data_IF_677781387540
#
_entry.id   IF_677781387540
#
_cell.length_a   1.000
_cell.length_b   1.000
_cell.length_c   1.000
_cell.angle_alpha   90.00
_cell.angle_beta   90.00
_cell.angle_gamma   90.00
#
_symmetry.space_group_name_H-M   'P 1'
#
loop_
_entity.id
_entity.type
_entity.pdbx_description
1 polymer ?
#
# COMPACT_ATOMS: atom_id res chain seq x y z
N UNK A 1 -0.90 16.03 35.05
CA UNK A 1 0.07 16.18 34.77
C UNK A 1 0.01 16.29 33.49
N UNK A 2 0.30 17.19 32.21
CA UNK A 2 0.70 16.72 30.82
C UNK A 2 2.32 16.55 30.75
N UNK A 3 2.66 15.11 30.80
CA UNK A 3 3.89 15.04 30.49
C UNK A 3 4.08 15.38 28.55
N UNK A 4 4.37 16.52 29.17
CA UNK A 4 5.33 17.37 27.55
C UNK A 4 6.34 16.26 26.72
N UNK A 5 5.04 15.73 26.16
CA UNK A 5 6.21 14.38 25.20
C UNK A 5 7.12 15.14 24.16
N UNK A 6 8.49 14.83 24.42
CA UNK A 6 9.67 15.01 24.73
C UNK A 6 9.64 14.70 22.81
N UNK A 7 9.50 15.50 21.64
CA UNK A 7 9.17 15.42 20.49
C UNK A 7 10.66 15.95 19.52
N UNK A 8 10.97 15.24 18.57
CA UNK A 8 11.96 15.06 17.40
C UNK A 8 11.41 16.53 16.70
N UNK A 9 12.32 16.77 15.88
CA UNK A 9 12.55 18.00 15.18
C UNK A 9 11.27 17.23 13.44
N UNK A 10 11.17 16.30 13.30
CA UNK A 10 10.74 15.65 12.35
C UNK A 10 9.41 14.96 12.73
N UNK A 11 9.05 14.80 13.70
CA UNK A 11 7.46 14.66 14.59
C UNK A 11 6.49 15.59 14.27
N UNK A 12 5.45 15.45 14.02
CA UNK A 12 4.01 15.90 13.66
C UNK A 12 3.09 16.03 15.09
N UNK A 13 3.06 16.96 15.54
CA UNK A 13 1.63 16.71 16.40
C UNK A 13 1.08 16.61 15.55
N UNK A 14 0.11 15.15 15.66
CA UNK A 14 -1.14 15.55 15.21
C UNK A 14 -2.42 15.48 16.23
N UNK A 15 -2.15 15.93 16.93
CA UNK A 15 -3.07 16.06 18.53
C UNK A 15 -3.78 17.48 18.72
N UNK A 16 -2.48 18.70 18.23
CA UNK A 16 -2.97 19.77 18.52
C UNK A 16 -3.18 20.82 17.14
N UNK A 17 -3.36 21.51 17.03
CA UNK A 17 -3.17 22.66 16.24
C UNK A 17 -3.82 22.59 15.08
N UNK A 18 -4.05 23.09 13.69
CA UNK A 18 -4.13 22.73 12.87
C UNK A 18 -4.16 21.91 12.26
N UNK A 19 -5.30 21.18 11.45
CA UNK A 19 -5.23 19.51 10.69
C UNK A 19 -5.08 19.48 9.42
N UNK A 20 -5.12 20.68 9.04
CA UNK A 20 -4.73 20.37 7.19
C UNK A 20 -3.22 20.63 6.81
N UNK A 21 -2.87 21.86 7.27
CA UNK A 21 -1.56 21.80 6.65
C UNK A 21 -0.23 20.79 7.15
N UNK A 22 -0.81 19.75 8.48
CA UNK A 22 -0.39 18.89 8.90
C UNK A 22 -0.34 17.48 7.80
N UNK A 23 -1.85 17.41 7.81
CA UNK A 23 -2.24 15.99 6.91
C UNK A 23 -1.47 16.32 5.71
N UNK A 24 -1.30 17.38 5.01
CA UNK A 24 -0.31 17.47 3.59
C UNK A 24 0.73 17.81 3.86
N UNK A 25 1.44 18.21 5.24
CA UNK A 25 3.07 17.92 5.62
C UNK A 25 3.47 16.75 5.74
N UNK A 26 2.27 15.60 5.76
CA UNK A 26 2.44 14.11 6.24
C UNK A 26 2.44 13.41 5.09
N UNK A 27 1.24 13.70 4.74
CA UNK A 27 0.88 13.17 2.77
C UNK A 27 1.59 13.10 1.59
N UNK A 28 2.32 14.19 1.65
CA UNK A 28 3.31 14.36 0.75
C UNK A 28 4.50 13.75 0.54
N UNK A 29 5.15 13.42 1.91
CA UNK A 29 6.47 12.75 1.75
C UNK A 29 5.91 10.94 1.39
N UNK A 30 4.71 10.45 1.83
CA UNK A 30 4.07 9.65 1.49
C UNK A 30 3.83 9.19 -0.08
N UNK A 31 3.55 10.09 -0.74
CA UNK A 31 2.68 10.36 -1.85
C UNK A 31 4.24 10.24 -3.08
N UNK A 32 5.18 10.62 -2.32
CA UNK A 32 6.49 10.56 -3.14
C UNK A 32 7.76 9.38 -2.79
N UNK A 33 7.09 8.69 -1.56
CA UNK A 33 7.69 7.21 -1.48
C UNK A 33 6.94 6.91 -2.52
N UNK A 34 5.72 6.64 -2.46
CA UNK A 34 4.56 5.98 -3.38
C UNK A 34 5.20 5.98 -4.77
N UNK A 35 5.66 7.15 -4.80
CA UNK A 35 6.07 7.05 -6.72
C UNK A 35 7.84 6.97 -7.12
N UNK A 36 8.22 7.15 -5.91
CA UNK A 36 9.61 6.60 -5.76
C UNK A 36 9.55 5.13 -6.55
N UNK A 37 8.91 4.49 -5.44
CA UNK A 37 8.65 2.67 -5.54
C UNK A 37 8.48 2.44 -6.72
N UNK A 38 7.43 3.53 -7.86
CA UNK A 38 7.01 3.24 -9.08
C UNK A 38 7.94 3.46 -9.94
N UNK A 39 8.63 4.22 -10.08
CA UNK A 39 9.86 4.86 -10.64
C UNK A 39 10.93 3.45 -10.59
N UNK A 40 11.65 3.07 -9.54
CA UNK A 40 12.12 2.20 -9.32
C UNK A 40 12.04 0.70 -9.74
N UNK A 41 10.48 0.18 -9.90
CA UNK A 41 10.02 -0.73 -10.62
C UNK A 41 9.71 -0.67 -11.83
N UNK A 42 9.96 0.20 -12.24
CA UNK A 42 9.99 0.55 -13.96
C UNK A 42 11.81 0.56 -13.76
N UNK A 43 12.16 1.47 -13.70
CA UNK A 43 13.63 1.43 -13.97
C UNK A 43 14.25 -0.59 -13.88
N UNK A 44 13.47 -0.97 -13.06
CA UNK A 44 13.90 -2.86 -13.48
C UNK A 44 13.31 -3.38 -14.23
N UNK A 45 12.30 -2.76 -14.71
CA UNK A 45 11.56 -3.40 -16.16
C UNK A 45 12.77 -3.11 -17.13
N UNK A 46 12.78 -1.52 -17.63
CA UNK A 46 13.62 -1.28 -18.24
C UNK A 46 14.96 -1.76 -18.38
N UNK A 47 15.46 -2.07 -17.15
CA UNK A 47 17.11 -2.42 -17.37
C UNK A 47 17.31 -4.11 -17.65
N UNK A 48 16.42 -4.87 -17.25
CA UNK A 48 15.95 -6.21 -17.85
C UNK A 48 15.64 -6.57 -19.24
N UNK A 49 14.79 -5.37 -19.90
CA UNK A 49 13.91 -5.66 -20.65
C UNK A 49 14.91 -5.17 -22.07
N UNK A 50 16.17 -4.00 -22.12
CA UNK A 50 17.08 -3.29 -22.97
C UNK A 50 18.35 -4.63 -22.69
N UNK A 51 18.54 -5.46 -21.58
CA UNK A 51 20.10 -5.91 -21.12
C UNK A 51 19.64 -7.15 -21.46
N UNK A 52 18.89 -7.80 -20.66
CA UNK A 52 18.62 -9.34 -20.58
C UNK A 52 17.68 -10.29 -21.31
N UNK A 53 17.13 -9.70 -22.20
CA UNK A 53 16.13 -10.03 -23.49
C UNK A 53 14.99 -10.32 -22.99
N UNK A 54 13.54 -10.77 -24.07
CA UNK A 54 12.32 -10.86 -23.82
C UNK A 54 12.04 -11.97 -22.46
N UNK A 55 12.46 -12.92 -22.72
CA UNK A 55 12.29 -14.27 -21.96
C UNK A 55 12.69 -13.91 -20.30
N UNK A 56 13.96 -12.90 -19.74
CA UNK A 56 13.84 -12.11 -18.48
C UNK A 56 12.99 -11.03 -18.06
N UNK A 57 12.49 -10.23 -19.23
CA UNK A 57 11.43 -9.64 -19.10
C UNK A 57 10.06 -10.47 -18.30
N UNK A 58 9.75 -11.43 -19.68
CA UNK A 58 8.70 -11.96 -19.16
C UNK A 58 8.30 -13.35 -17.23
N UNK A 59 9.98 -13.41 -17.29
CA UNK A 59 10.47 -14.12 -15.95
C UNK A 59 9.50 -12.75 -14.29
N UNK A 60 10.53 -11.78 -14.85
CA UNK A 60 10.27 -10.75 -13.84
C UNK A 60 8.94 -10.38 -13.75
N UNK A 61 8.13 -9.47 -15.41
CA UNK A 61 6.70 -9.72 -15.69
C UNK A 61 5.19 -10.87 -14.27
N UNK A 62 6.25 -12.23 -15.05
CA UNK A 62 5.20 -13.48 -14.35
C UNK A 62 5.00 -13.13 -13.25
N UNK A 63 6.24 -13.05 -11.94
CA UNK A 63 6.39 -13.19 -10.76
C UNK A 63 5.70 -12.21 -10.14
N UNK A 64 5.67 -10.84 -10.42
CA UNK A 64 5.34 -9.99 -9.97
C UNK A 64 4.14 -9.65 -9.07
N UNK A 65 3.01 -9.87 -9.99
CA UNK A 65 1.58 -10.43 -9.01
C UNK A 65 1.77 -11.35 -7.73
N UNK A 66 2.35 -12.54 -7.86
CA UNK A 66 2.32 -13.59 -7.08
C UNK A 66 2.96 -12.77 -5.99
N UNK A 67 4.37 -11.85 -5.69
CA UNK A 67 4.75 -11.32 -4.74
C UNK A 67 4.04 -10.20 -4.41
N UNK A 68 3.40 -9.52 -5.29
CA UNK A 68 2.38 -8.65 -4.36
C UNK A 68 1.46 -9.42 -3.62
N UNK A 69 1.02 -10.32 -3.95
CA UNK A 69 0.25 -11.67 -3.28
C UNK A 69 0.62 -11.45 -1.56
N UNK A 70 1.50 -12.27 -1.67
CA UNK A 70 2.27 -12.49 -0.53
C UNK A 70 2.65 -11.02 0.17
N UNK A 71 3.40 -10.25 -0.78
CA UNK A 71 3.81 -8.87 0.16
C UNK A 71 2.50 -8.18 1.17
N UNK A 72 1.38 -8.10 0.19
CA UNK A 72 0.40 -7.40 0.43
C UNK A 72 -0.47 -7.43 2.17
N UNK A 73 -0.29 -9.00 2.25
CA UNK A 73 -0.69 -9.35 3.70
C UNK A 73 0.27 -9.24 4.33
N UNK A 74 1.28 -8.87 4.45
CA UNK A 74 2.54 -8.76 5.48
C UNK A 74 2.53 -7.17 5.79
N UNK A 75 2.71 -6.79 4.72
CA UNK A 75 2.34 -4.87 4.52
C UNK A 75 1.25 -4.45 5.27
N UNK A 76 -0.13 -5.15 5.43
CA UNK A 76 -1.43 -5.22 6.16
C UNK A 76 -1.13 -5.09 7.49
N UNK A 77 -0.46 -6.31 7.94
CA UNK A 77 0.10 -6.39 9.23
C UNK A 77 1.28 -4.97 9.97
N UNK A 78 1.70 -4.79 9.07
CA UNK A 78 2.46 -3.57 8.85
C UNK A 78 1.35 -1.91 9.81
N UNK A 79 0.32 -2.16 9.05
CA UNK A 79 -0.16 -0.94 9.53
C UNK A 79 -0.77 -1.09 10.82
N UNK A 80 -1.09 -2.74 11.65
CA UNK A 80 -1.54 -2.90 12.64
C UNK A 80 -0.26 -2.43 13.38
N UNK A 81 0.99 -2.60 13.39
CA UNK A 81 1.60 -2.14 14.32
C UNK A 81 1.95 -0.39 14.22
N UNK A 82 1.35 -0.05 13.23
CA UNK A 82 1.51 1.83 12.84
C UNK A 82 0.49 2.18 14.05
N UNK A 83 -0.39 1.27 14.05
CA UNK A 83 -2.01 2.18 14.75
C UNK A 83 -1.75 1.48 16.25
N UNK A 84 -1.03 1.01 16.21
CA UNK A 84 -0.84 0.51 17.84
C UNK A 84 -0.18 1.10 18.37
N UNK A 85 1.47 1.59 17.91
CA UNK A 85 2.30 2.63 18.15
C UNK A 85 1.75 4.02 18.20
N UNK A 86 1.04 4.46 17.06
CA UNK A 86 0.12 5.66 16.97
C UNK A 86 -0.54 6.10 18.36
N UNK A 87 -1.37 5.20 19.05
CA UNK A 87 -2.40 5.36 19.59
C UNK A 87 -1.23 5.15 21.27
N UNK A 88 -0.08 4.32 21.16
CA UNK A 88 0.22 4.34 22.72
C UNK A 88 1.27 6.09 22.77
N UNK A 89 1.56 6.00 21.57
CA UNK A 89 2.77 7.44 21.65
C UNK A 89 2.08 8.40 22.00
N UNK A 90 1.08 8.93 21.41
CA UNK A 90 -0.07 9.95 21.62
C UNK A 90 -0.42 10.11 23.20
N UNK A 91 -0.79 9.07 23.81
CA UNK A 91 -1.57 8.47 25.02
C UNK A 91 -0.29 8.66 25.98
N UNK A 92 1.38 9.23 25.68
CA UNK A 92 2.33 8.89 26.70
C UNK A 92 2.42 7.36 27.49
N UNK A 93 2.04 6.43 26.65
CA UNK A 93 2.26 4.67 27.66
C UNK A 93 3.08 4.52 27.03
N UNK A 94 4.63 5.17 27.87
CA UNK A 94 6.45 4.63 27.12
C UNK A 94 6.33 3.22 27.05
N UNK A 95 6.00 2.41 28.11
CA UNK A 95 6.06 0.71 28.16
C UNK A 95 5.41 0.62 26.93
N UNK A 96 4.35 0.47 26.73
CA UNK A 96 3.27 0.21 25.96
C UNK A 96 3.86 -0.01 24.75
N UNK A 97 4.23 1.49 24.53
CA UNK A 97 4.85 1.77 23.18
C UNK A 97 6.45 1.12 23.13
N UNK A 98 7.23 1.27 23.88
CA UNK A 98 8.35 0.05 23.86
C UNK A 98 8.31 -1.38 23.40
N UNK A 99 7.20 -2.03 24.29
CA UNK A 99 6.64 -3.12 24.05
C UNK A 99 6.19 -3.79 22.53
N UNK A 100 5.28 -2.45 22.46
CA UNK A 100 4.81 -2.82 20.62
C UNK A 100 5.99 -2.62 19.77
N UNK A 101 7.02 -1.90 19.79
CA UNK A 101 8.06 -1.48 18.93
C UNK A 101 8.99 -2.89 19.04
N UNK A 102 9.20 -3.29 19.89
CA UNK A 102 10.10 -4.52 20.00
C UNK A 102 9.21 -5.34 19.56
N UNK A 103 8.09 -5.97 19.77
CA UNK A 103 6.90 -6.82 19.18
C UNK A 103 6.48 -7.00 17.71
N UNK A 104 6.62 -5.75 17.10
CA UNK A 104 6.85 -5.33 15.82
C UNK A 104 8.27 -5.25 14.76
N UNK A 105 9.07 -5.49 15.58
CA UNK A 105 10.16 -5.72 14.79
C UNK A 105 10.68 -7.00 14.77
N UNK A 106 10.43 -7.60 15.93
CA UNK A 106 10.52 -9.04 15.65
C UNK A 106 9.65 -9.56 15.61
N UNK A 107 8.13 -9.35 14.74
CA UNK A 107 7.43 -9.53 13.77
C UNK A 107 7.73 -9.77 12.68
N UNK A 108 8.64 -8.50 12.11
CA UNK A 108 9.06 -8.20 11.08
C UNK A 108 9.73 -9.41 10.64
N UNK A 109 10.80 -9.71 11.15
CA UNK A 109 11.92 -10.68 11.31
C UNK A 109 11.06 -12.05 10.86
N UNK A 110 10.06 -12.60 11.90
CA UNK A 110 9.41 -14.26 12.07
C UNK A 110 8.99 -13.56 10.28
N UNK A 111 8.40 -13.00 10.08
CA UNK A 111 7.14 -13.14 8.98
C UNK A 111 8.34 -12.96 7.65
N UNK A 112 9.04 -12.29 7.82
CA UNK A 112 10.45 -12.24 6.74
C UNK A 112 11.10 -13.40 6.37
N UNK A 113 11.29 -14.29 7.71
CA UNK A 113 11.69 -15.08 7.55
C UNK A 113 10.86 -16.79 6.88
N UNK A 114 9.34 -16.60 7.23
CA UNK A 114 8.55 -17.59 6.90
C UNK A 114 8.55 -17.36 5.47
N UNK A 115 8.40 -15.86 4.80
CA UNK A 115 8.27 -15.76 3.71
C UNK A 115 10.04 -16.15 2.71
N UNK A 116 11.03 -16.24 3.66
CA UNK A 116 12.24 -17.01 3.12
C UNK A 116 12.02 -18.14 2.51
N UNK A 117 11.47 -19.61 3.19
CA UNK A 117 10.78 -20.61 3.04
C UNK A 117 9.67 -20.73 2.37
N UNK A 118 8.71 -19.79 2.44
CA UNK A 118 7.68 -19.65 1.37
C UNK A 118 7.77 -19.82 -0.26
N UNK A 119 8.88 -19.04 0.05
CA UNK A 119 9.85 -18.45 -1.41
C UNK A 119 10.34 -19.36 -2.04
N UNK A 120 11.59 -19.91 -1.44
CA UNK A 120 12.14 -21.30 -1.56
C UNK A 120 11.54 -22.46 -1.84
N UNK A 121 10.70 -22.90 -1.01
CA UNK A 121 9.40 -24.00 -1.54
C UNK A 121 8.58 -24.00 -2.02
N UNK A 122 7.53 -22.89 -2.67
CA UNK A 122 7.07 -23.39 -2.81
C UNK A 122 6.79 -22.13 -4.20
N UNK A 123 8.03 -21.10 -4.83
CA UNK A 123 7.98 -20.50 -6.14
C UNK A 123 7.78 -21.76 -7.47
N UNK A 124 8.61 -22.77 -7.23
CA UNK A 124 8.53 -23.57 -8.79
C UNK A 124 6.75 -24.00 -8.71
N UNK A 125 6.35 -25.05 -7.76
CA UNK A 125 5.05 -25.55 -7.70
C UNK A 125 3.86 -24.40 -8.46
N UNK A 126 3.88 -23.20 -7.61
CA UNK A 126 3.11 -22.38 -8.32
C UNK A 126 3.12 -21.34 -9.43
N UNK A 127 4.66 -21.26 -9.70
CA UNK A 127 4.46 -20.74 -11.04
C UNK A 127 4.38 -22.13 -12.14
N UNK A 128 4.03 -23.27 -11.85
CA UNK A 128 3.65 -24.38 -12.79
C UNK A 128 2.18 -24.24 -12.53
N UNK A 129 1.59 -24.29 -11.61
CA UNK A 129 0.18 -24.24 -11.12
C UNK A 129 -0.08 -22.84 -11.80
N UNK A 130 0.43 -21.77 -12.59
CA UNK A 130 0.17 -20.49 -13.61
C UNK A 130 0.24 -21.35 -14.88
N UNK A 131 1.18 -21.73 -15.01
CA UNK A 131 0.99 -22.21 -16.76
C UNK A 131 1.92 -21.68 -16.80
N UNK A 132 2.99 -21.14 -16.05
CA UNK A 132 4.53 -20.41 -16.73
C UNK A 132 5.30 -21.14 -17.77
N UNK A 133 5.63 -20.62 -19.37
CA UNK A 133 6.14 -21.75 -20.27
C UNK A 133 7.39 -21.89 -19.68
N UNK A 134 7.36 -23.23 -20.08
CA UNK A 134 9.30 -23.97 -20.31
C UNK A 134 10.65 -23.08 -20.24
N UNK A 135 10.20 -22.41 -21.40
CA UNK A 135 11.60 -21.48 -21.27
C UNK A 135 11.62 -20.07 -20.40
N UNK A 136 10.57 -20.06 -19.83
CA UNK A 136 10.95 -18.98 -18.81
C UNK A 136 10.74 -19.24 -17.14
N UNK A 137 9.85 -20.30 -16.68
CA UNK A 137 9.71 -20.87 -15.54
C UNK A 137 11.36 -20.72 -14.41
N UNK A 138 12.21 -21.91 -15.36
CA UNK A 138 13.61 -21.65 -14.36
C UNK A 138 13.77 -20.28 -14.34
N UNK A 139 13.60 -19.31 -14.93
CA UNK A 139 14.60 -18.17 -14.50
C UNK A 139 13.42 -17.13 -13.60
N UNK A 140 12.29 -16.98 -14.00
CA UNK A 140 11.05 -16.83 -12.74
C UNK A 140 10.98 -17.62 -11.71
N UNK A 141 11.56 -18.63 -11.40
CA UNK A 141 12.25 -19.57 -10.14
C UNK A 141 13.29 -19.07 -9.59
N UNK A 142 14.04 -18.76 -10.31
CA UNK A 142 15.31 -18.13 -9.45
C UNK A 142 15.46 -16.70 -9.45
N UNK A 143 14.65 -16.05 -9.52
CA UNK A 143 14.39 -14.55 -9.24
C UNK A 143 13.62 -14.12 -8.23
N UNK A 144 11.99 -15.20 -8.05
CA UNK A 144 11.27 -15.26 -7.33
C UNK A 144 11.96 -15.72 -5.89
N UNK A 145 13.14 -16.52 -5.89
CA UNK A 145 13.57 -17.50 -4.76
C UNK A 145 14.67 -16.52 -4.30
N UNK A 146 15.68 -15.49 -5.04
CA UNK A 146 16.09 -14.61 -4.75
C UNK A 146 15.71 -13.35 -4.09
N UNK A 147 14.41 -13.04 -4.50
CA UNK A 147 13.68 -12.14 -4.49
C UNK A 147 13.41 -12.16 -2.45
N UNK A 148 12.41 -13.12 -2.99
CA UNK A 148 12.70 -13.60 -1.35
C UNK A 148 12.85 -13.65 -0.49
N UNK A 149 14.51 -14.32 -0.38
CA UNK A 149 15.74 -14.59 0.83
C UNK A 149 15.67 -12.79 1.21
N UNK A 150 15.35 -11.82 0.19
CA UNK A 150 14.94 -10.19 0.46
C UNK A 150 13.93 -10.07 2.07
N UNK A 151 13.17 -10.52 1.90
CA UNK A 151 11.72 -10.23 2.85
C UNK A 151 12.08 -10.28 3.85
N UNK A 152 13.26 -10.48 4.81
CA UNK A 152 13.76 -9.86 5.70
C UNK A 152 13.69 -8.38 5.98
N UNK A 153 14.31 -8.02 5.57
CA UNK A 153 14.69 -6.80 4.77
C UNK A 153 13.37 -5.97 4.52
N UNK A 154 12.71 -6.06 3.67
CA UNK A 154 11.82 -5.80 3.10
C UNK A 154 10.50 -5.53 4.45
N UNK A 155 10.41 -6.32 5.35
CA UNK A 155 9.49 -6.34 6.18
C UNK A 155 10.54 -5.22 7.42
N UNK A 156 11.50 -5.69 7.48
CA UNK A 156 11.64 -4.54 8.47
C UNK A 156 12.00 -2.98 8.33
N UNK A 157 12.36 -3.29 6.71
CA UNK A 157 11.78 -1.63 6.28
C UNK A 157 10.53 -1.23 6.89
N UNK A 158 9.59 -2.38 6.28
CA UNK A 158 8.18 -1.87 6.40
C UNK A 158 7.28 -1.33 7.97
N UNK A 159 7.72 -2.06 8.64
CA UNK A 159 7.55 -1.99 10.32
C UNK A 159 8.28 -1.25 10.87
N UNK A 160 9.65 -1.14 10.77
CA UNK A 160 10.24 0.12 10.98
C UNK A 160 9.56 1.60 10.84
N UNK A 161 9.27 1.57 9.45
CA UNK A 161 8.56 2.65 9.11
C UNK A 161 7.18 2.84 9.24
N UNK A 162 6.81 2.16 9.37
CA UNK A 162 5.08 2.45 10.25
C UNK A 162 5.02 2.73 11.30
N UNK A 163 6.25 2.46 12.52
CA UNK A 163 6.54 3.03 13.69
C UNK A 163 7.02 4.11 13.53
N UNK A 164 7.76 4.77 12.53
CA UNK A 164 8.36 6.33 12.03
C UNK A 164 6.79 7.24 11.75
N UNK A 165 5.72 6.61 10.93
CA UNK A 165 4.92 7.32 10.67
C UNK A 165 3.68 7.53 11.89
N UNK A 166 3.93 6.34 13.04
CA UNK A 166 3.43 6.26 13.72
C UNK A 166 3.29 7.56 14.45
N UNK A 167 4.29 8.02 14.87
CA UNK A 167 4.80 9.21 15.72
C UNK A 167 4.86 10.69 14.50
N UNK A 168 4.68 10.14 13.63
CA UNK A 168 4.30 11.52 12.28
C UNK A 168 5.59 11.73 11.80
N UNK A 169 6.33 11.04 11.56
CA UNK A 169 7.76 11.34 10.72
C UNK A 169 7.79 10.27 9.67
N UNK A 170 7.22 11.08 8.49
CA UNK A 170 7.08 10.52 7.08
C UNK A 170 8.61 10.86 6.18
N UNK A 171 9.51 11.87 6.64
CA UNK A 171 10.47 12.33 5.95
C UNK A 171 11.44 11.21 5.88
N UNK A 172 12.18 10.62 7.19
CA UNK A 172 13.32 10.30 6.75
C UNK A 172 13.01 8.66 6.68
N UNK A 173 11.91 7.80 6.65
CA UNK A 173 11.50 6.89 5.52
C UNK A 173 11.55 6.98 4.39
N UNK A 174 11.28 8.84 3.53
CA UNK A 174 11.22 8.85 2.39
C UNK A 174 12.88 9.23 2.18
N UNK A 175 13.56 9.74 3.09
CA UNK A 175 14.83 9.67 2.79
C UNK A 175 15.85 8.65 2.40
N UNK A 176 15.38 7.63 3.31
CA UNK A 176 15.69 6.19 3.25
C UNK A 176 15.66 5.58 1.93
N UNK A 177 14.40 5.42 1.60
CA UNK A 177 14.15 4.91 0.15
C UNK A 177 14.81 5.43 -0.91
N UNK A 178 15.49 6.64 -1.14
CA UNK A 178 15.44 7.72 -1.93
C UNK A 178 17.29 7.00 -1.76
N UNK A 179 17.48 7.02 -0.68
CA UNK A 179 19.05 5.97 -0.79
C UNK A 179 19.13 4.47 -1.18
N UNK A 180 18.15 3.82 -1.08
CA UNK A 180 17.94 2.69 -1.18
C UNK A 180 17.70 2.46 -2.68
N UNK A 181 16.81 3.38 -3.05
CA UNK A 181 16.76 3.72 -4.88
C UNK A 181 17.61 3.89 -5.66
N UNK A 182 18.56 5.06 -5.30
CA UNK A 182 19.36 5.19 -5.98
C UNK A 182 20.76 4.17 -6.17
N UNK A 183 21.09 3.67 -5.24
CA UNK A 183 21.44 1.76 -4.61
C UNK A 183 21.12 0.91 -5.59
N UNK A 184 19.73 0.67 -5.92
CA UNK A 184 19.28 -0.14 -6.28
C UNK A 184 19.25 0.18 -8.00
N UNK A 185 19.36 1.41 -8.26
CA UNK A 185 19.36 1.43 -9.97
C UNK A 185 21.06 1.23 -10.12
N UNK A 186 21.76 1.91 -9.63
CA UNK A 186 23.31 1.66 -10.01
C UNK A 186 23.79 0.24 -9.92
N UNK A 187 23.28 -0.16 -8.99
CA UNK A 187 23.56 -1.91 -8.36
C UNK A 187 22.79 -3.02 -9.64
N UNK A 188 21.65 -2.75 -10.20
CA UNK A 188 20.78 -2.82 -11.64
C UNK A 188 21.91 -3.07 -12.77
N UNK A 189 22.23 -1.50 -12.82
CA UNK A 189 23.43 -1.25 -13.73
C UNK A 189 24.26 -2.04 -13.93
N UNK A 190 25.08 -2.30 -12.54
CA UNK A 190 26.45 -2.99 -12.39
C UNK A 190 25.97 -4.62 -12.54
N UNK A 191 24.91 -5.05 -12.44
CA UNK A 191 25.54 -6.23 -11.96
C UNK A 191 24.68 -7.02 -13.29
N UNK A 192 23.68 -6.52 -13.87
CA UNK A 192 23.17 -6.82 -15.41
C UNK A 192 24.33 -6.43 -16.67
N UNK A 193 24.72 -4.95 -16.34
CA UNK A 193 25.24 -5.05 -18.16
C UNK A 193 27.06 -4.86 -17.81
N UNK A 194 27.61 -5.16 -16.48
CA UNK A 194 28.97 -5.48 -16.16
C UNK A 194 28.74 -6.58 -16.00
N UNK A 195 27.88 -6.88 -15.37
CA UNK A 195 28.67 -8.67 -14.40
C UNK A 195 27.80 -10.24 -15.59
N UNK A 196 27.00 -9.45 -16.51
CA UNK A 196 25.56 -10.31 -17.28
C UNK A 196 24.94 -10.93 -16.33
N UNK A 197 24.79 -10.96 -15.07
CA UNK A 197 23.95 -11.97 -14.29
C UNK A 197 22.00 -11.84 -14.71
N UNK A 198 21.92 -10.82 -15.59
CA UNK A 198 20.09 -11.11 -16.19
C UNK A 198 19.36 -10.47 -14.77
N UNK A 199 18.72 -11.69 -14.53
CA UNK A 199 17.42 -11.72 -13.56
C UNK A 199 17.96 -12.11 -12.46
N UNK A 200 18.73 -12.62 -12.13
CA UNK A 200 19.62 -12.78 -10.63
C UNK A 200 19.93 -10.95 -10.17
N UNK A 201 20.45 -10.90 -11.16
CA UNK A 201 21.07 -9.23 -11.04
C UNK A 201 20.31 -8.19 -10.36
N UNK A 202 19.33 -8.07 -11.08
CA UNK A 202 18.17 -7.03 -10.43
C UNK A 202 17.72 -7.52 -9.14
N UNK A 203 17.13 -8.88 -9.40
CA UNK A 203 16.90 -9.42 -7.87
C UNK A 203 17.77 -9.30 -6.85
N UNK A 204 18.80 -10.23 -6.69
CA UNK A 204 20.28 -9.08 -5.77
C UNK A 204 20.45 -7.88 -5.99
N UNK A 205 20.03 -6.88 -6.66
CA UNK A 205 20.36 -5.41 -6.34
C UNK A 205 19.07 -4.64 -5.86
N UNK A 206 17.65 -5.29 -5.60
CA UNK A 206 16.42 -5.26 -5.23
C UNK A 206 16.91 -5.77 -3.39
N UNK A 207 17.59 -6.83 -3.15
CA UNK A 207 17.95 -7.42 -1.77
C UNK A 207 18.86 -6.80 -1.38
N UNK A 208 19.60 -6.02 -1.87
CA UNK A 208 20.80 -5.60 -1.38
C UNK A 208 20.34 -3.75 -0.91
N UNK A 209 19.00 -3.66 -2.16
CA UNK A 209 18.45 -2.08 -1.83
C UNK A 209 17.65 -1.92 -0.61
N UNK A 210 16.79 -3.09 -0.27
CA UNK A 210 16.01 -3.41 0.93
C UNK A 210 16.93 -3.67 1.73
N UNK A 211 17.98 -4.38 2.01
CA UNK A 211 19.25 -4.32 3.41
C UNK A 211 19.58 -2.62 3.64
N UNK A 212 20.04 -2.24 2.51
CA UNK A 212 20.36 -0.72 2.86
C UNK A 212 19.12 0.34 3.92
N UNK A 213 17.64 0.12 3.04
CA UNK A 213 16.72 0.74 3.67
C UNK A 213 16.27 0.26 5.26
N UNK A 214 16.32 -1.42 5.30
CA UNK A 214 16.15 -1.93 6.42
C UNK A 214 16.86 -1.34 7.58
N UNK A 215 18.75 -1.66 7.25
CA UNK A 215 19.78 -0.98 7.58
C UNK A 215 19.60 0.67 8.76
N UNK A 216 19.25 1.47 7.83
CA UNK A 216 18.53 3.02 7.44
C UNK A 216 17.75 2.98 9.19
N UNK A 217 16.09 2.21 9.00
CA UNK A 217 15.50 2.70 9.72
C UNK A 217 15.82 2.40 11.34
N UNK A 218 16.65 1.02 10.89
CA UNK A 218 17.22 0.35 12.22
C UNK A 218 17.42 1.14 12.99
N UNK A 219 18.76 2.14 12.53
CA UNK A 219 19.72 2.52 12.85
C UNK A 219 19.15 3.77 13.30
N UNK A 220 18.08 4.39 13.06
CA UNK A 220 17.24 5.83 13.12
C UNK A 220 16.31 4.88 14.42
N UNK A 221 15.82 3.69 14.66
CA UNK A 221 15.10 3.87 15.36
C UNK A 221 15.59 3.29 17.38
N UNK A 222 16.88 3.15 16.67
CA UNK A 222 18.00 2.59 17.99
C UNK A 222 18.65 3.85 18.34
N UNK A 223 19.09 4.73 17.64
CA UNK A 223 19.30 5.90 18.39
C UNK A 223 18.37 6.87 18.35
N UNK A 224 16.88 6.42 18.06
CA UNK A 224 16.11 7.80 18.93
C UNK A 224 16.38 7.81 20.57
N UNK A 225 16.67 8.61 21.50
CA UNK A 225 16.23 8.88 22.81
C UNK A 225 14.61 9.20 23.03
N UNK A 226 13.68 8.30 22.92
CA UNK A 226 12.18 8.39 22.94
C UNK A 226 12.12 6.96 22.95
N UNK A 227 10.17 7.11 23.66
CA UNK A 227 9.68 5.68 23.90
C UNK A 227 9.67 4.86 22.75
N UNK A 228 10.06 4.98 21.44
CA UNK A 228 9.81 3.90 20.45
C UNK A 228 11.89 3.66 20.29
N UNK A 229 12.18 3.99 21.15
CA UNK A 229 13.79 3.09 20.89
C UNK A 229 13.77 2.05 20.83
N UNK A 230 14.48 1.41 19.68
CA UNK A 230 14.88 -0.08 19.79
C UNK A 230 16.07 -0.28 20.68
N UNK A 231 15.86 -1.62 21.36
CA UNK A 231 16.90 -2.34 22.11
C UNK A 231 17.00 -3.54 21.32
N UNK A 232 18.05 -3.83 20.37
CA UNK A 232 17.87 -5.47 20.08
C UNK A 232 18.19 -6.23 21.01
N UNK A 233 18.25 -6.41 22.22
CA UNK A 233 18.31 -6.84 23.50
C UNK A 233 16.87 -7.22 24.63
N UNK A 234 16.06 -6.55 23.82
CA UNK A 234 14.82 -6.67 24.47
C UNK A 234 13.69 -6.96 23.35
N UNK A 235 14.49 -7.51 22.26
CA UNK A 235 13.51 -8.22 21.22
C UNK A 235 12.44 -9.30 21.92
N UNK A 236 11.33 -9.56 21.84
CA UNK A 236 10.60 -10.68 22.50
C UNK A 236 9.28 -9.83 21.54
N UNK A 237 8.57 -11.35 21.64
CA UNK A 237 6.63 -10.89 21.13
C UNK A 237 6.18 -10.76 22.68
N UNK A 238 5.22 -9.65 22.63
CA UNK A 238 3.94 -9.63 23.74
C UNK A 238 3.09 -10.48 23.37
N UNK A 239 2.56 -11.14 23.70
CA UNK A 239 1.03 -11.75 23.27
C UNK A 239 -0.40 -11.10 23.12
N UNK A 240 0.01 -10.11 23.99
CA UNK A 240 -0.95 -9.00 24.09
C UNK A 240 -1.01 -8.35 23.01
N UNK A 241 0.18 -7.49 22.58
CA UNK A 241 0.06 -6.22 21.40
C UNK A 241 0.23 -7.54 20.42
N UNK A 242 0.79 -8.66 20.05
CA UNK A 242 0.54 -9.15 18.88
C UNK A 242 -0.81 -9.01 18.60
N UNK A 243 -1.45 -9.55 19.39
CA UNK A 243 -2.85 -10.21 19.38
C UNK A 243 -3.54 -8.84 18.39
N UNK A 244 -3.26 -7.11 19.31
CA UNK A 244 -3.85 -5.93 18.65
C UNK A 244 -3.12 -5.96 17.15
N UNK A 245 -2.34 -5.92 16.81
CA UNK A 245 -1.34 -6.00 15.76
C UNK A 245 -2.11 -6.53 14.88
N UNK A 246 -2.61 -7.65 14.79
CA UNK A 246 -3.26 -8.90 14.19
C UNK A 246 -4.69 -7.94 13.72
N UNK A 247 -5.15 -8.06 15.39
CA UNK A 247 -6.41 -7.37 14.89
C UNK A 247 -7.17 -6.04 14.05
N UNK A 248 -5.89 -5.49 13.78
CA UNK A 248 -6.11 -4.13 12.98
C UNK A 248 -5.43 -4.64 11.91
N UNK A 249 -4.63 -5.63 11.50
CA UNK A 249 -3.14 -5.61 10.39
C UNK A 249 -3.79 -7.03 9.49
N UNK A 250 -4.26 -8.45 9.71
CA UNK A 250 -4.82 -9.46 8.58
C UNK A 250 -6.04 -8.60 8.19
N UNK A 251 -7.08 -8.10 8.67
CA UNK A 251 -8.17 -8.07 8.44
C UNK A 251 -7.87 -7.05 6.84
N UNK A 252 -6.45 -5.63 7.37
CA UNK A 252 -6.17 -4.76 6.08
C UNK A 252 -5.47 -5.40 5.59
N UNK A 253 -4.80 -6.40 5.53
CA UNK A 253 -4.30 -7.26 4.38
C UNK A 253 -4.85 -8.39 3.44
N UNK A 254 -5.91 -8.88 4.36
CA UNK A 254 -7.08 -9.77 3.56
C UNK A 254 -7.32 -9.13 2.83
N UNK A 255 -8.21 -7.69 2.88
CA UNK A 255 -9.00 -6.60 2.67
C UNK A 255 -8.19 -6.30 0.91
N UNK A 256 -7.34 -5.84 1.14
CA UNK A 256 -6.26 -5.64 -0.25
C UNK A 256 -5.65 -6.66 -1.02
N UNK A 257 -5.46 -7.93 -0.57
CA UNK A 257 -5.80 -8.99 -1.40
C UNK A 257 -6.49 -9.42 -2.22
N UNK A 258 -7.75 -9.36 -1.55
CA UNK A 258 -9.17 -9.56 -2.02
C UNK A 258 -9.42 -8.63 -3.04
N UNK A 259 -9.57 -7.27 -2.74
CA UNK A 259 -10.21 -6.25 -4.05
C UNK A 259 -8.55 -6.56 -5.30
N UNK A 260 -7.04 -6.89 -4.82
CA UNK A 260 -6.99 -6.86 -6.23
C UNK A 260 -7.13 -8.57 -6.72
N UNK A 261 -7.56 -9.27 -6.18
CA UNK A 261 -8.16 -10.67 -7.08
C UNK A 261 -9.43 -9.68 -8.02
N UNK A 262 -10.55 -8.54 -7.22
CA UNK A 262 -11.37 -8.68 -8.03
C UNK A 262 -11.36 -7.85 -9.49
N UNK A 263 -9.74 -6.97 -9.57
CA UNK A 263 -9.07 -6.06 -10.33
C UNK A 263 -8.54 -7.12 -11.33
N UNK A 264 -8.22 -8.50 -11.41
CA UNK A 264 -8.04 -9.45 -12.02
C UNK A 264 -9.21 -10.48 -12.79
N UNK A 265 -10.39 -10.15 -12.15
CA UNK A 265 -11.26 -10.78 -12.98
C UNK A 265 -11.94 -9.57 -13.84
N UNK A 266 -12.42 -8.30 -13.10
CA UNK A 266 -12.08 -6.89 -14.28
C UNK A 266 -11.42 -7.23 -15.47
N UNK A 267 -9.85 -7.65 -15.28
CA UNK A 267 -8.88 -7.51 -16.01
C UNK A 267 -9.01 -8.98 -17.44
N UNK A 268 -9.81 -9.94 -17.02
CA UNK A 268 -9.95 -11.04 -17.95
C UNK A 268 -11.16 -10.43 -18.50
N UNK A 269 -12.05 -10.10 -18.15
CA UNK A 269 -13.53 -9.12 -18.66
C UNK A 269 -12.95 -8.70 -19.99
N UNK A 270 -11.90 -7.64 -19.53
CA UNK A 270 -11.31 -6.74 -20.95
C UNK A 270 -11.03 -7.67 -21.97
N UNK A 271 -9.63 -8.64 -21.88
CA UNK A 271 -9.07 -9.54 -22.42
C UNK A 271 -9.95 -9.94 -23.67
N UNK A 272 -11.33 -10.58 -23.17
CA UNK A 272 -12.73 -10.75 -23.92
C UNK A 272 -12.89 -9.66 -25.52
N UNK A 273 -12.25 -8.45 -24.90
CA UNK A 273 -12.75 -7.09 -25.95
C UNK A 273 -11.39 -7.93 -27.08
N UNK A 274 -10.37 -8.47 -26.82
CA UNK A 274 -9.67 -8.76 -27.65
C UNK A 274 -8.32 -7.75 -27.52
N UNK A 275 -6.94 -7.79 -28.28
CA UNK A 275 -5.36 -7.20 -27.82
C UNK A 275 -5.59 -5.70 -27.63
N UNK A 276 -6.31 -5.19 -28.57
CA UNK A 276 -6.36 -3.56 -28.47
C UNK A 276 -7.17 -3.19 -26.85
N UNK A 277 -8.09 -3.15 -26.28
CA UNK A 277 -9.01 -3.26 -25.38
C UNK A 277 -7.45 -3.80 -24.35
N UNK A 278 -7.01 -4.63 -24.17
CA UNK A 278 -6.01 -5.40 -23.13
C UNK A 278 -4.95 -4.25 -23.27
N UNK A 279 -4.17 -3.89 -23.99
CA UNK A 279 -3.50 -3.26 -24.69
C UNK A 279 -3.71 -1.58 -23.98
N UNK A 280 -5.23 -1.15 -24.17
CA UNK A 280 -5.26 0.09 -23.67
C UNK A 280 -5.91 0.22 -22.04
N UNK A 281 -6.02 -1.04 -21.53
CA UNK A 281 -6.15 -1.12 -20.33
C UNK A 281 -5.48 -0.74 -19.30
N UNK A 282 -4.51 -1.64 -19.69
CA UNK A 282 -2.90 -1.85 -19.49
C UNK A 282 -2.34 -0.30 -19.18
N UNK A 283 -1.83 0.00 -20.49
CA UNK A 283 -1.95 1.44 -20.57
C UNK A 283 -2.16 2.88 -19.41
N UNK A 284 -3.69 2.56 -19.16
CA UNK A 284 -4.62 3.04 -18.19
C UNK A 284 -4.16 2.66 -16.88
N UNK A 285 -4.42 1.61 -16.77
CA UNK A 285 -3.71 0.98 -15.45
C UNK A 285 -2.30 1.62 -14.83
N UNK A 286 -1.52 1.58 -15.79
CA UNK A 286 -0.40 2.17 -14.99
C UNK A 286 -0.20 3.55 -14.93
N UNK A 287 -1.35 4.53 -15.12
CA UNK A 287 -1.82 5.97 -14.82
C UNK A 287 -2.29 5.56 -13.38
N UNK A 288 -3.64 5.18 -13.72
CA UNK A 288 -4.10 4.89 -11.73
C UNK A 288 -3.27 4.51 -11.12
N UNK A 289 -2.23 3.42 -11.17
CA UNK A 289 -0.73 3.27 -9.91
C UNK A 289 -0.62 4.91 -9.41
N UNK A 290 -0.39 5.75 -10.22
CA UNK A 290 0.08 6.98 -9.83
C UNK A 290 -1.16 8.10 -8.87
N UNK A 291 -2.18 7.78 -9.47
CA UNK A 291 -3.64 8.30 -8.93
C UNK A 291 -3.62 7.96 -7.48
N UNK A 292 -3.83 6.34 -7.28
CA UNK A 292 -3.94 5.91 -6.14
C UNK A 292 -2.63 5.66 -4.88
N UNK A 293 -1.08 5.95 -5.58
CA UNK A 293 -0.23 6.33 -4.53
C UNK A 293 -0.74 7.32 -3.71
N UNK A 294 -1.51 8.36 -4.29
CA UNK A 294 -1.95 9.64 -3.45
C UNK A 294 -2.93 9.19 -2.26
N UNK A 295 -3.99 8.70 -2.71
CA UNK A 295 -5.00 8.12 -2.19
C UNK A 295 -4.86 7.40 -1.19
N UNK A 296 -3.81 6.17 -1.30
CA UNK A 296 -3.26 5.58 -0.05
C UNK A 296 -2.17 6.56 1.09
N UNK A 297 -1.17 7.55 0.55
CA UNK A 297 -1.10 8.66 1.30
C UNK A 297 -1.58 9.08 2.16
N UNK A 298 -2.42 9.69 1.58
CA UNK A 298 -4.47 10.17 2.41
C UNK A 298 -4.49 9.23 4.01
N UNK A 299 -4.98 8.39 2.94
CA UNK A 299 -5.76 7.05 3.72
C UNK A 299 -4.75 6.77 5.08
N UNK A 300 -3.20 6.75 4.96
CA UNK A 300 -2.26 6.75 5.47
C UNK A 300 -2.29 7.63 6.69
N UNK A 301 -2.24 8.62 6.19
CA UNK A 301 -2.43 9.91 7.33
C UNK A 301 -3.89 10.01 7.86
N UNK A 302 -4.85 9.29 7.65
CA UNK A 302 -6.27 9.69 7.83
C UNK A 302 -6.09 8.64 8.99
N UNK A 303 -5.58 7.43 8.91
CA UNK A 303 -5.11 6.39 9.61
C UNK A 303 -4.31 6.73 11.28
N UNK A 304 -3.84 7.47 10.69
CA UNK A 304 -2.32 7.74 11.73
C UNK A 304 -2.83 9.05 12.99
N UNK A 305 -3.58 9.75 12.03
CA UNK A 305 -4.18 11.40 12.85
C UNK A 305 -4.80 10.66 13.97
N UNK A 306 -6.22 9.54 13.37
CA UNK A 306 -7.21 9.45 13.68
C UNK A 306 -6.68 8.30 15.39
N UNK A 307 -5.78 6.98 14.50
CA UNK A 307 -5.35 6.44 16.20
C UNK A 307 -4.69 7.52 17.28
N UNK A 308 -3.99 8.13 17.30
CA UNK A 308 -3.37 9.18 17.89
C UNK A 308 -4.17 10.07 18.59
N UNK A 309 -4.88 10.21 18.16
CA UNK A 309 -6.49 11.20 18.45
C UNK A 309 -7.12 10.07 19.62
N UNK A 310 -7.34 9.31 18.85
CA UNK A 310 -7.98 7.94 19.38
C UNK A 310 -7.36 7.61 20.96
N UNK A 311 -6.04 7.64 21.07
CA UNK A 311 -5.13 7.62 22.11
C UNK A 311 -5.45 8.23 22.86
N UNK A 312 -5.15 9.39 22.18
CA UNK A 312 -5.78 10.74 23.67
C UNK A 312 -7.33 11.25 24.05
N UNK A 313 -8.47 10.68 23.80
CA UNK A 313 -9.68 10.80 23.48
C UNK A 313 -10.17 12.15 22.83
N UNK A 314 -9.62 12.32 21.87
CA UNK A 314 -9.91 14.06 20.99
C UNK A 314 -10.83 13.07 20.16
N UNK A 315 -12.16 12.82 20.58
CA UNK A 315 -13.24 12.13 19.49
C UNK A 315 -13.48 13.15 18.83
N UNK A 316 -13.91 14.44 19.10
CA UNK A 316 -14.14 15.73 17.80
C UNK A 316 -13.56 15.93 17.19
N UNK A 317 -11.74 15.85 17.26
CA UNK A 317 -10.86 16.16 16.52
C UNK A 317 -10.59 15.09 15.40
N UNK A 318 -11.33 13.38 15.79
CA UNK A 318 -11.15 12.34 14.95
C UNK A 318 -11.88 12.13 13.63
N UNK A 319 -13.03 13.22 14.11
CA UNK A 319 -14.24 13.49 12.68
C UNK A 319 -13.69 14.38 12.49
N UNK A 320 -13.19 15.80 12.68
CA UNK A 320 -12.47 16.71 11.90
C UNK A 320 -11.17 15.95 10.69
N UNK A 321 -10.55 15.21 11.60
CA UNK A 321 -9.55 14.74 10.63
C UNK A 321 -9.77 13.83 9.34
N UNK A 322 -11.06 13.37 9.41
CA UNK A 322 -11.71 12.25 8.66
C UNK A 322 -12.44 13.41 7.43
N UNK A 323 -12.93 14.03 8.19
CA UNK A 323 -13.73 15.57 6.84
C UNK A 323 -12.71 16.09 6.35
N UNK A 324 -11.25 16.80 6.72
CA UNK A 324 -10.37 17.09 6.16
C UNK A 324 -9.12 16.57 5.20
N UNK A 325 -9.34 14.84 5.62
CA UNK A 325 -9.14 14.17 4.53
C UNK A 325 -9.88 13.78 3.67
N UNK A 326 -11.50 13.45 3.61
CA UNK A 326 -12.18 13.39 3.03
C UNK A 326 -11.99 15.10 1.65
N UNK A 327 -11.66 16.15 2.24
CA UNK A 327 -12.03 17.52 1.20
C UNK A 327 -10.43 17.28 0.65
N UNK A 328 -9.41 16.95 1.38
CA UNK A 328 -7.93 16.64 0.80
C UNK A 328 -8.08 15.74 -0.53
N UNK A 329 -8.63 14.65 0.15
CA UNK A 329 -8.56 13.62 -1.34
C UNK A 329 -9.24 13.84 -2.73
N UNK A 330 -10.69 14.56 -2.19
CA UNK A 330 -11.66 15.24 -2.96
C UNK A 330 -10.44 16.27 -4.13
N UNK A 331 -10.05 17.27 -3.57
CA UNK A 331 -9.18 18.45 -4.41
C UNK A 331 -8.39 17.83 -5.38
N UNK A 332 -7.23 16.84 -3.98
CA UNK A 332 -5.90 16.76 -5.00
C UNK A 332 -6.55 15.17 -6.07
N UNK A 333 -7.87 14.60 -6.07
CA UNK A 333 -8.02 13.53 -7.17
C UNK A 333 -8.79 14.44 -7.58
N UNK A 334 -9.68 15.53 -7.63
CA UNK A 334 -10.23 16.74 -8.64
C UNK A 334 -9.14 17.17 -9.56
N UNK A 335 -7.78 17.51 -9.03
CA UNK A 335 -6.78 18.00 -9.69
C UNK A 335 -6.28 17.02 -10.61
N UNK A 336 -5.73 16.17 -9.93
CA UNK A 336 -4.55 14.93 -10.42
C UNK A 336 -5.51 14.08 -11.52
N UNK A 337 -6.99 13.67 -11.26
CA UNK A 337 -7.76 12.95 -12.24
C UNK A 337 -8.08 13.62 -13.27
N UNK A 338 -8.59 14.86 -13.33
CA UNK A 338 -8.58 15.82 -14.25
C UNK A 338 -7.90 15.87 -15.06
N UNK A 339 -6.57 16.04 -14.87
CA UNK A 339 -5.28 16.06 -15.38
C UNK A 339 -4.56 15.25 -16.34
N UNK A 340 -4.92 13.97 -15.34
CA UNK A 340 -4.53 12.46 -16.07
C UNK A 340 -5.21 12.48 -17.41
N UNK A 341 -6.80 12.82 -17.66
CA UNK A 341 -7.50 12.44 -18.67
C UNK A 341 -7.60 13.59 -19.68
N UNK A 342 -7.09 15.09 -19.21
CA UNK A 342 -6.98 15.98 -20.32
C UNK A 342 -5.65 15.93 -20.90
N UNK A 343 -4.65 15.17 -19.97
CA UNK A 343 -3.23 15.23 -20.52
C UNK A 343 -3.15 13.50 -21.19
N UNK A 344 -4.09 12.52 -21.08
CA UNK A 344 -4.45 11.40 -21.54
C UNK A 344 -3.84 11.18 -22.38
N UNK A 345 -4.62 11.57 -23.78
CA UNK A 345 -3.97 11.30 -24.84
C UNK A 345 -2.21 10.96 -25.16
N UNK A 346 -1.66 12.12 -24.57
CA UNK A 346 0.37 12.34 -24.03
C UNK A 346 1.17 11.06 -23.45
N UNK A 347 0.18 11.28 -22.35
CA UNK A 347 0.25 10.16 -21.63
C UNK A 347 0.67 8.83 -22.00
N UNK A 348 -0.96 8.27 -22.99
CA UNK A 348 -0.93 6.92 -23.25
C UNK A 348 0.02 6.51 -23.86
N UNK A 349 0.64 7.89 -25.45
CA UNK A 349 1.30 7.42 -26.19
C UNK A 349 2.63 7.07 -25.54
N UNK A 350 3.22 7.63 -24.52
CA UNK A 350 4.26 6.88 -23.31
C UNK A 350 4.29 5.37 -23.90
N UNK A 351 3.38 4.93 -23.94
CA UNK A 351 3.28 3.21 -23.78
C UNK A 351 2.66 2.82 -25.50
N UNK A 352 2.23 3.49 -25.99
CA UNK A 352 1.75 3.20 -27.67
C UNK A 352 1.81 3.85 -28.26
N UNK A 353 2.02 3.85 -29.91
CA UNK A 353 1.40 4.79 -30.83
C UNK A 353 0.22 4.56 -31.45
N UNK A 354 -0.44 3.76 -31.45
CA UNK A 354 -1.32 2.66 -31.64
C UNK A 354 -3.13 3.67 -31.47
N UNK A 355 -3.30 4.56 -32.50
CA UNK A 355 -4.43 5.73 -32.33
C UNK A 355 -5.93 4.22 -31.37
N UNK A 356 -6.28 3.38 -32.21
CA UNK A 356 -7.01 2.83 -31.17
C UNK A 356 -6.89 2.08 -29.85
N UNK A 357 -5.88 1.91 -29.66
CA UNK A 357 -5.34 1.78 -28.55
C UNK A 357 -5.51 2.98 -27.25
N UNK A 358 -5.18 3.70 -27.58
CA UNK A 358 -5.15 5.45 -27.10
C UNK A 358 -6.69 5.73 -26.99
N UNK A 359 -7.29 5.44 -27.88
CA UNK A 359 -8.83 5.53 -27.67
C UNK A 359 -9.82 5.03 -26.89
N UNK A 360 -9.00 3.55 -27.03
CA UNK A 360 -9.78 2.77 -25.63
C UNK A 360 -9.04 3.23 -24.58
N UNK A 361 -8.24 3.73 -24.23
CA UNK A 361 -7.40 3.94 -22.56
C UNK A 361 -7.87 5.44 -22.32
N UNK A 362 -8.86 6.10 -23.69
CA UNK A 362 -9.08 7.05 -23.14
C UNK A 362 -10.12 6.90 -22.29
N UNK A 363 -11.29 5.73 -23.33
CA UNK A 363 -12.74 5.37 -22.30
C UNK A 363 -12.47 4.67 -21.56
N UNK A 364 -11.37 4.43 -20.93
CA UNK A 364 -11.22 3.84 -19.53
C UNK A 364 -11.08 4.90 -18.40
N UNK A 365 -10.02 6.07 -18.82
CA UNK A 365 -9.59 7.05 -18.03
C UNK A 365 -10.68 8.14 -17.66
N UNK A 366 -11.85 8.05 -18.76
CA UNK A 366 -12.96 9.23 -18.77
C UNK A 366 -13.71 8.26 -17.21
N UNK A 367 -13.81 7.16 -17.34
CA UNK A 367 -14.73 6.80 -16.13
C UNK A 367 -14.24 6.67 -14.96
N UNK A 368 -13.13 6.26 -14.85
CA UNK A 368 -12.45 5.97 -13.78
C UNK A 368 -11.76 6.81 -13.44
N UNK A 369 -10.67 8.07 -13.79
CA UNK A 369 -9.95 9.24 -13.46
C UNK A 369 -11.08 10.42 -12.85
N UNK A 370 -11.79 10.58 -13.79
CA UNK A 370 -12.96 11.64 -13.31
C UNK A 370 -14.00 11.54 -12.09
N UNK A 371 -13.85 10.12 -11.56
CA UNK A 371 -15.09 9.59 -10.41
C UNK A 371 -13.51 9.42 -9.52
N UNK A 372 -12.22 9.38 -9.50
CA UNK A 372 -11.06 8.46 -8.38
C UNK A 372 -11.12 9.36 -7.28
N UNK A 373 -12.09 10.55 -7.32
CA UNK A 373 -12.02 10.81 -5.35
C UNK A 373 -13.27 9.96 -4.98
N UNK A 374 -13.93 8.98 -5.81
CA UNK A 374 -15.08 7.66 -5.37
C UNK A 374 -14.20 7.06 -4.80
N UNK A 375 -13.05 6.42 -5.20
CA UNK A 375 -11.88 5.35 -4.86
C UNK A 375 -11.23 5.92 -3.51
N UNK A 376 -10.79 6.92 -2.91
CA UNK A 376 -10.46 7.72 -1.99
C UNK A 376 -11.28 7.92 -0.69
N UNK A 377 -12.74 8.57 -1.32
CA UNK A 377 -13.41 8.14 -0.40
C UNK A 377 -13.76 6.37 0.34
N UNK A 378 -13.48 5.53 -0.74
CA UNK A 378 -14.15 4.29 -0.08
C UNK A 378 -12.98 4.00 1.03
N UNK A 379 -12.04 4.24 0.32
CA UNK A 379 -10.44 4.04 1.32
C UNK A 379 -10.26 4.69 2.86
N UNK A 380 -10.72 6.04 3.05
CA UNK A 380 -10.64 7.15 3.63
C UNK A 380 -11.61 6.45 4.97
N UNK A 381 -13.14 6.26 5.11
CA UNK A 381 -13.54 4.99 5.77
C UNK A 381 -12.99 4.07 6.80
N UNK A 382 -12.71 3.14 6.06
CA UNK A 382 -11.83 2.01 6.72
C UNK A 382 -10.41 2.57 7.26
N UNK A 383 -10.10 3.24 6.71
CA UNK A 383 -8.84 4.35 7.32
C UNK A 383 -8.93 4.65 8.34
N UNK A 384 -9.68 5.54 8.61
CA UNK A 384 -10.29 5.79 10.05
C UNK A 384 -10.77 5.18 11.21
N UNK A 385 -11.40 3.77 10.55
CA UNK A 385 -11.87 3.06 11.38
C UNK A 385 -10.85 1.84 12.13
N UNK A 386 -10.05 2.00 11.21
CA UNK A 386 -8.27 1.17 11.51
C UNK A 386 -7.58 1.94 12.00
N UNK A 387 -7.69 3.25 12.47
CA UNK A 387 -7.04 4.06 13.60
C UNK A 387 -8.04 3.76 14.43
N UNK A 388 -8.86 3.46 15.06
CA UNK A 388 -9.33 3.18 16.01
C UNK A 388 -9.78 1.96 16.47
N UNK A 389 -8.98 1.42 16.03
CA UNK A 389 -8.44 -0.38 16.03
C UNK A 389 -9.52 -1.43 15.61
N UNK A 390 -10.93 -1.05 15.01
CA UNK A 390 -11.68 -1.72 14.47
C UNK A 390 -11.54 -1.96 12.86
N UNK A 391 -10.98 -3.06 12.35
CA UNK A 391 -10.40 -3.27 11.07
C UNK A 391 -11.18 -4.57 10.58
N UNK A 392 -11.95 -5.39 11.23
CA UNK A 392 -12.56 -6.90 10.75
C UNK A 392 -14.00 -6.30 9.87
N UNK A 393 -14.79 -5.51 10.37
CA UNK A 393 -16.39 -5.21 10.17
C UNK A 393 -16.03 -3.98 8.49
N UNK A 394 -15.11 -3.30 8.26
CA UNK A 394 -14.81 -2.21 7.68
C UNK A 394 -14.04 -3.12 6.40
N UNK A 395 -13.52 -4.46 6.83
CA UNK A 395 -13.05 -4.92 5.38
C UNK A 395 -14.03 -5.93 4.61
N UNK A 396 -15.07 -6.51 6.24
CA UNK A 396 -15.95 -7.01 5.18
C UNK A 396 -16.87 -6.36 4.05
N UNK A 397 -16.99 -5.12 4.49
CA UNK A 397 -17.72 -4.58 3.98
C UNK A 397 -17.60 -3.72 2.85
N UNK A 398 -15.98 -3.73 3.10
CA UNK A 398 -15.50 -3.02 1.71
C UNK A 398 -15.80 -4.49 0.38
N UNK A 399 -15.09 -5.59 0.48
CA UNK A 399 -14.99 -7.10 0.16
C UNK A 399 -17.08 -6.71 -0.77
N UNK A 400 -17.87 -7.00 0.29
CA UNK A 400 -19.07 -6.93 -0.23
C UNK A 400 -19.48 -6.15 -0.97
N UNK A 401 -18.83 -4.68 -0.48
CA UNK A 401 -19.36 -3.56 -1.77
C UNK A 401 -18.53 -3.47 -2.73
N UNK A 402 -17.12 -3.73 -2.87
CA UNK A 402 -16.33 -3.66 -4.02
C UNK A 402 -16.58 -5.10 -4.54
N UNK A 403 -15.98 -5.68 -3.99
CA UNK A 403 -16.10 -7.16 -5.30
C UNK A 403 -16.79 -7.86 -5.65
N UNK A 404 -17.98 -7.80 -3.99
CA UNK A 404 -19.20 -8.43 -4.53
C UNK A 404 -20.23 -8.13 -5.54
N UNK A 405 -19.80 -6.79 -5.89
CA UNK A 405 -20.79 -6.04 -6.59
C UNK A 405 -20.03 -5.75 -8.03
N UNK A 406 -18.70 -6.02 -8.26
CA UNK A 406 -18.26 -6.17 -9.40
C UNK A 406 -18.39 -7.93 -9.76
N UNK A 407 -18.26 -8.85 -9.14
CA UNK A 407 -18.72 -9.93 -9.34
C UNK A 407 -20.37 -9.99 -9.72
N UNK A 408 -20.98 -9.52 -9.29
CA UNK A 408 -22.71 -9.37 -9.68
C UNK A 408 -22.92 -8.66 -11.08
N UNK A 409 -22.03 -7.35 -11.34
CA UNK A 409 -21.67 -6.38 -12.35
C UNK A 409 -21.28 -7.71 -13.53
N UNK A 410 -19.84 -8.56 -13.21
CA UNK A 410 -19.13 -9.51 -14.25
C UNK A 410 -20.53 -10.33 -14.98
N UNK A 411 -21.27 -10.99 -14.08
CA UNK A 411 -21.70 -12.18 -13.92
C UNK A 411 -23.33 -11.72 -14.65
N UNK A 412 -23.82 -11.01 -14.22
CA UNK A 412 -25.46 -10.78 -14.41
C UNK A 412 -25.67 -9.26 -15.52
N UNK A 413 -25.20 -8.19 -15.02
CA UNK A 413 -24.90 -7.01 -16.10
C UNK A 413 -24.02 -6.96 -17.50
N UNK A 414 -23.09 -7.33 -16.88
CA UNK A 414 -22.05 -7.61 -18.37
C UNK A 414 -22.20 -8.36 -19.25
N UNK A 415 -22.85 -9.23 -18.94
CA UNK A 415 -23.59 -10.35 -20.45
C UNK A 415 -24.44 -9.88 -20.93
N UNK A 416 -25.41 -9.27 -20.61
CA UNK A 416 -26.70 -8.55 -20.94
C UNK A 416 -26.53 -7.31 -21.99
N UNK A 417 -25.39 -6.67 -21.77
CA UNK A 417 -24.84 -5.44 -22.20
C UNK A 417 -23.30 -5.07 -22.84
N UNK A 418 -22.47 -5.91 -23.52
CA UNK A 418 -21.54 -6.38 -23.86
C UNK A 418 -20.63 -4.92 -24.58
N UNK A 419 -20.33 -4.05 -23.57
CA UNK A 419 -19.19 -2.92 -23.70
C UNK A 419 -18.46 -2.77 -23.17
N UNK A 420 -17.50 -2.14 -23.54
CA UNK A 420 -16.35 -1.54 -22.69
C UNK A 420 -16.93 -0.34 -21.47
N UNK A 421 -17.47 0.49 -21.48
CA UNK A 421 -18.43 1.16 -21.23
C UNK A 421 -19.15 1.03 -19.53
N UNK A 422 -19.81 -0.40 -20.02
CA UNK A 422 -20.39 -0.91 -19.21
C UNK A 422 -19.45 -1.93 -18.10
N UNK A 423 -18.49 -2.23 -18.65
CA UNK A 423 -17.41 -2.60 -17.67
C UNK A 423 -16.76 -1.26 -16.97
N UNK A 424 -16.24 -0.64 -17.56
CA UNK A 424 -15.79 0.56 -16.86
C UNK A 424 -16.68 1.27 -16.00
N UNK A 425 -17.98 0.88 -15.32
CA UNK A 425 -18.77 1.75 -14.75
C UNK A 425 -18.97 1.29 -13.61
N UNK A 426 -18.83 -0.59 -13.59
CA UNK A 426 -18.53 -1.41 -12.56
C UNK A 426 -17.53 -0.76 -11.13
N UNK A 427 -16.54 0.38 -11.71
CA UNK A 427 -15.45 1.29 -10.67
C UNK A 427 -16.45 2.21 -10.10
N UNK A 428 -17.23 3.53 -10.80
CA UNK A 428 -17.83 3.95 -9.48
C UNK A 428 -18.75 3.56 -9.06
N UNK A 429 -19.61 2.21 -9.82
CA UNK A 429 -20.63 1.60 -8.87
C UNK A 429 -20.06 1.39 -7.94
N UNK A 430 -19.43 0.59 -8.15
CA UNK A 430 -18.63 -1.03 -6.42
C UNK A 430 -18.21 0.72 -5.47
N UNK A 431 -17.42 1.66 -5.96
CA UNK A 431 -16.82 2.51 -4.78
C UNK A 431 -17.88 3.15 -4.17
N UNK A 432 -19.12 3.51 -4.97
CA UNK A 432 -20.45 4.40 -4.32
C UNK A 432 -21.15 3.44 -3.46
N UNK A 433 -21.23 2.18 -3.86
CA UNK A 433 -22.27 1.23 -2.73
C UNK A 433 -20.96 0.74 -1.60
N UNK A 434 -19.65 0.93 -1.47
CA UNK A 434 -18.65 0.41 -0.59
C UNK A 434 -18.71 1.62 0.11
N UNK A 435 -18.72 3.19 -0.38
CA UNK A 435 -18.88 4.01 0.45
C UNK A 435 -20.09 4.48 1.38
N UNK A 436 -21.32 3.96 0.75
CA UNK A 436 -22.51 4.10 1.20
C UNK A 436 -22.02 3.10 2.67
N UNK A 437 -22.28 2.24 2.67
CA UNK A 437 -22.22 0.94 3.84
C UNK A 437 -20.90 0.90 4.96
N UNK A 438 -19.46 1.88 3.93
CA UNK A 438 -18.91 2.25 5.09
C UNK A 438 -19.18 3.38 5.75
N UNK A 439 -19.81 4.04 5.50
CA UNK A 439 -20.22 5.59 5.91
C UNK A 439 -21.50 5.20 7.17
N UNK A 440 -22.26 4.35 6.62
CA UNK A 440 -23.32 3.60 7.96
C UNK A 440 -22.78 2.80 8.88
N UNK A 441 -21.52 2.17 8.59
CA UNK A 441 -20.37 1.39 9.37
C UNK A 441 -19.65 2.53 10.70
N UNK A 442 -19.39 3.68 10.09
CA UNK A 442 -18.74 4.89 10.93
C UNK A 442 -19.70 5.41 11.87
N UNK A 443 -20.90 5.81 11.18
CA UNK A 443 -21.64 6.03 12.01
C UNK A 443 -21.97 5.50 13.17
N UNK A 444 -22.55 4.19 13.26
CA UNK A 444 -22.98 3.07 14.51
C UNK A 444 -21.43 2.85 14.92
N UNK A 445 -20.08 3.28 14.60
CA UNK A 445 -19.27 2.67 15.54
C UNK A 445 -18.93 4.17 16.14
N UNK A 446 -19.00 5.27 15.82
CA UNK A 446 -19.07 6.51 16.03
C UNK A 446 -19.81 6.55 17.51
N UNK A 447 -21.18 6.43 17.16
CA UNK A 447 -22.22 6.07 18.16
C UNK A 447 -21.97 5.80 19.22
N UNK A 448 -21.53 4.20 19.39
CA UNK A 448 -21.03 3.60 19.95
C UNK A 448 -19.89 4.02 20.65
N UNK A 449 -18.94 4.73 20.61
CA UNK A 449 -17.56 5.76 21.19
C UNK A 449 -18.45 6.48 21.94
N UNK A 450 -19.00 7.31 21.53
CA UNK A 450 -19.32 8.80 22.10
C UNK A 450 -20.55 8.45 23.66
N UNK A 451 -21.35 7.02 23.39
CA UNK A 451 -22.10 6.36 24.19
C UNK A 451 -21.44 5.96 25.41
N UNK A 452 -19.98 5.08 25.02
CA UNK A 452 -19.20 4.55 26.17
C UNK A 452 -18.27 5.63 27.14
N UNK A 453 -18.26 7.10 26.08
CA UNK A 453 -17.42 8.23 26.68
C UNK A 453 -18.73 9.00 28.03
N UNK A 454 -19.80 8.79 27.75
CA UNK A 454 -21.07 9.44 28.74
C UNK A 454 -21.15 8.45 29.67
N UNK A 455 -21.06 7.21 29.76
CA UNK A 455 -20.72 6.32 31.03
C UNK A 455 -19.57 6.10 31.52
N UNK A 456 -18.66 6.84 31.50
CA UNK A 456 -17.37 7.07 31.66
C UNK A 456 -17.02 8.27 32.41
N UNK A 457 -18.24 9.26 31.80
CA UNK A 457 -17.99 11.01 32.64
C UNK A 457 -18.99 11.09 33.51
#
# INVERSE_FOLDING_TARGET
MSSTIKRNKYEIDMCNGTIMDKLISFSLPLMLSGILQLMFNAVDIIVIGRFSGSQSLAAVGSTTALINMFTNLFIGISLGANVLSARFYAAGKDKEMSETVHTAITLALISGIIMVFVGLIFAKPVLELMDTPDDVINLSTLYMRIYFMGMPFFMLYNYGAAILRAVGDTKRPLFYLIVAGIANAGLNMCLVIIFHLGVAGVAIGTVISQLISSILVLRCLYRSETSYQLHFSKLKIQKEYLKQIFQVGIPAGIQSTVINFSNVLLQSSVNSFGSIAMAGYTAANNIFGFLYVTVNAVTQACMSFTSQNYGVGKWKRMDRVLIDCLILSFVAMMILGNSAYFFGPKLLTIYTSNSKVIQCGMEILLYTTVTYFLCGFMDLFPGALRGMGRSGVPMILSIIGTVGTRIVWIFWIFPNHRSLDILFISYPASWIITIVLQVICYYFVRKQLYAKMRAEA
#
